data_IF_319564197481
#
_entry.id   IF_319564197481
#
_cell.length_a   1.000
_cell.length_b   1.000
_cell.length_c   1.000
_cell.angle_alpha   90.00
_cell.angle_beta   90.00
_cell.angle_gamma   90.00
#
_symmetry.space_group_name_H-M   'P 1'
#
loop_
_entity.id
_entity.type
_entity.pdbx_description
1 polymer ?
#
# COMPACT_ATOMS: atom_id res chain seq x y z
N UNK A 1 -3.33 -10.42 6.25
CA UNK A 1 -2.32 -9.82 5.71
C UNK A 1 -1.62 -8.91 6.58
N UNK A 2 -2.25 -8.10 7.24
CA UNK A 2 -1.67 -6.55 8.12
C UNK A 2 -1.54 -7.56 9.42
N UNK A 3 -1.40 -8.49 10.00
CA UNK A 3 -0.65 -8.88 10.94
C UNK A 3 0.55 -9.45 10.39
N UNK A 4 1.00 -10.61 9.26
CA UNK A 4 1.72 -10.81 8.67
C UNK A 4 2.75 -9.91 8.27
N UNK A 5 2.08 -8.77 7.59
CA UNK A 5 3.07 -7.34 7.36
C UNK A 5 3.57 -6.86 8.85
N UNK A 6 2.91 -6.85 9.75
CA UNK A 6 3.03 -5.92 11.19
C UNK A 6 4.52 -6.88 11.96
N UNK A 7 4.45 -8.27 11.61
CA UNK A 7 5.06 -9.09 12.33
C UNK A 7 6.47 -9.06 11.63
N UNK A 8 6.51 -8.71 10.15
CA UNK A 8 8.03 -9.38 9.59
C UNK A 8 8.43 -7.62 9.39
N UNK A 9 7.79 -6.55 10.12
CA UNK A 9 7.80 -5.17 9.85
C UNK A 9 8.89 -5.17 11.73
N UNK A 10 8.74 -5.76 12.56
CA UNK A 10 9.50 -5.86 14.00
C UNK A 10 10.40 -6.62 13.73
N UNK A 11 10.95 -7.30 13.04
CA UNK A 11 12.05 -8.15 12.83
C UNK A 11 13.75 -7.42 12.32
N UNK A 12 14.68 -7.16 13.24
CA UNK A 12 15.73 -6.32 12.88
C UNK A 12 16.10 -6.27 11.39
N UNK A 13 16.19 -4.94 11.16
CA UNK A 13 16.57 -4.65 10.04
C UNK A 13 15.87 -4.62 8.51
N UNK A 14 13.91 -4.93 8.49
CA UNK A 14 13.13 -4.48 8.30
C UNK A 14 13.31 -2.97 7.63
N UNK A 15 12.49 -3.09 6.48
CA UNK A 15 12.48 -1.83 5.93
C UNK A 15 11.70 -0.88 6.53
N UNK A 16 11.79 0.73 6.48
CA UNK A 16 10.48 1.79 6.77
C UNK A 16 9.08 1.22 6.38
N UNK A 17 8.15 1.15 7.22
CA UNK A 17 6.61 0.82 6.84
C UNK A 17 6.26 2.06 6.26
N UNK A 18 5.55 2.73 5.62
CA UNK A 18 4.20 3.60 5.02
C UNK A 18 3.01 3.02 5.02
N UNK A 19 2.47 3.31 5.79
CA UNK A 19 0.39 2.77 5.88
C UNK A 19 -0.36 3.75 4.78
N UNK A 20 -1.36 3.58 4.35
CA UNK A 20 -2.40 3.90 3.45
C UNK A 20 -3.48 4.66 4.62
N UNK A 21 -3.60 5.87 4.60
CA UNK A 21 -4.68 6.51 5.67
C UNK A 21 -5.78 5.91 5.76
N UNK A 22 -6.40 5.21 4.68
CA UNK A 22 -8.07 4.42 4.83
C UNK A 22 -8.29 3.66 5.91
N UNK A 23 -8.54 2.17 5.24
CA UNK A 23 -8.86 0.90 5.81
C UNK A 23 -7.71 0.55 6.57
N UNK A 24 -6.28 0.60 5.28
CA UNK A 24 -5.22 0.18 5.96
C UNK A 24 -4.66 0.51 6.91
N UNK A 25 -4.50 1.50 7.58
CA UNK A 25 -4.30 1.78 9.26
C UNK A 25 -4.80 1.17 9.70
N UNK A 26 -6.42 1.02 9.76
CA UNK A 26 -7.28 0.85 10.61
C UNK A 26 -7.14 -0.73 10.76
N UNK A 27 -6.63 -1.60 9.94
CA UNK A 27 -6.32 -2.94 9.67
C UNK A 27 -4.85 -3.06 10.92
N UNK A 28 -4.34 -2.52 10.32
CA UNK A 28 -2.34 -2.31 10.97
C UNK A 28 -3.11 -2.05 12.93
N UNK A 29 -3.96 -1.18 12.97
CA UNK A 29 -4.33 -0.31 14.35
C UNK A 29 -5.01 -2.00 15.20
N UNK A 30 -5.87 -2.72 14.07
CA UNK A 30 -6.82 -3.74 15.08
C UNK A 30 -5.66 -4.88 15.65
N UNK A 31 -4.48 -4.93 14.82
CA UNK A 31 -3.64 -6.18 14.86
C UNK A 31 -2.29 -5.85 15.55
N UNK A 32 -1.89 -4.86 15.69
CA UNK A 32 -0.44 -4.38 16.10
C UNK A 32 -0.32 -4.83 17.44
N UNK A 33 0.72 -5.54 18.04
CA UNK A 33 1.19 -6.16 19.12
C UNK A 33 2.54 -5.60 19.92
N UNK A 34 2.34 -4.53 20.66
CA UNK A 34 3.78 -5.08 21.49
C UNK A 34 5.11 -5.78 21.22
N UNK A 35 5.84 -5.47 20.66
CA UNK A 35 7.30 -6.05 20.17
C UNK A 35 8.47 -5.62 21.12
N UNK A 36 9.46 -6.41 21.34
CA UNK A 36 10.97 -6.19 22.05
C UNK A 36 11.22 -4.15 20.97
N UNK A 37 11.10 -4.66 20.16
CA UNK A 37 11.17 -3.49 18.90
C UNK A 37 9.91 -3.14 18.19
N UNK A 38 9.88 -1.66 18.26
CA UNK A 38 8.82 -1.28 17.35
C UNK A 38 9.77 -0.68 16.05
N UNK A 39 8.64 -1.37 14.74
CA UNK A 39 8.93 -0.83 13.29
C UNK A 39 9.16 -0.03 13.59
N UNK A 40 9.67 1.46 12.06
CA UNK A 40 9.88 2.48 11.80
C UNK A 40 8.15 2.40 10.96
N UNK A 41 7.34 3.22 11.41
CA UNK A 41 5.87 3.16 10.40
C UNK A 41 5.77 4.84 10.28
N UNK A 42 5.22 5.19 9.06
CA UNK A 42 5.18 6.71 8.84
C UNK A 42 3.52 6.74 8.27
N UNK A 43 2.53 7.35 8.21
CA UNK A 43 1.58 7.61 7.42
C UNK A 43 0.87 9.19 7.96
N UNK A 44 0.37 9.45 6.70
CA UNK A 44 -0.37 10.86 6.48
C UNK A 44 -1.48 10.91 7.29
N UNK A 45 -1.40 11.29 8.63
CA UNK A 45 -2.50 11.26 9.21
C UNK A 45 -2.69 12.48 9.45
N UNK A 46 -2.41 13.55 9.10
CA UNK A 46 -3.01 14.83 9.04
C UNK A 46 -4.60 15.08 8.79
N UNK A 47 -4.88 15.09 7.54
CA UNK A 47 -5.82 15.32 6.82
C UNK A 47 -6.41 14.19 6.53
N UNK A 48 -5.60 13.03 6.24
CA UNK A 48 -5.62 11.35 5.68
C UNK A 48 -6.39 11.07 4.21
N UNK A 49 -5.52 11.74 3.42
CA UNK A 49 -6.26 11.80 2.00
C UNK A 49 -4.80 10.70 1.62
N UNK A 50 -5.78 10.01 0.58
CA UNK A 50 -4.58 9.02 -0.75
C UNK A 50 -4.00 9.68 -1.35
N UNK A 51 -3.86 11.49 -1.79
CA UNK A 51 -3.14 12.13 -2.20
C UNK A 51 -1.72 11.65 -1.94
N UNK A 52 -0.21 11.52 -2.40
CA UNK A 52 1.05 11.91 -1.99
C UNK A 52 1.43 10.66 -1.23
N UNK A 53 0.87 9.43 -1.09
CA UNK A 53 0.80 8.48 -0.24
C UNK A 53 2.11 7.48 -0.43
N UNK A 54 2.35 6.90 -1.87
CA UNK A 54 3.48 6.70 -2.35
C UNK A 54 4.81 7.73 -2.95
N UNK A 55 4.39 8.84 -3.10
CA UNK A 55 5.11 9.81 -3.31
C UNK A 55 6.01 10.07 -1.26
N UNK A 56 5.21 10.23 -0.66
CA UNK A 56 5.39 9.98 0.81
C UNK A 56 6.47 8.61 1.15
N UNK A 57 6.23 7.27 0.39
CA UNK A 57 7.10 6.48 0.93
C UNK A 57 8.63 6.49 -0.21
N UNK A 58 8.57 7.03 -1.58
CA UNK A 58 9.98 7.45 -1.54
C UNK A 58 10.35 8.87 -1.15
N UNK A 59 10.10 9.59 -0.40
CA UNK A 59 10.84 10.94 0.32
C UNK A 59 11.13 10.45 1.59
N UNK A 60 10.55 9.12 2.07
CA UNK A 60 10.79 8.30 3.50
C UNK A 60 12.07 7.73 3.18
N UNK A 61 12.14 6.77 1.93
CA UNK A 61 13.25 5.89 1.16
C UNK A 61 14.78 6.96 1.44
N UNK A 62 14.47 7.98 0.54
CA UNK A 62 15.34 8.97 0.29
C UNK A 62 15.61 9.67 1.91
N UNK A 63 14.98 9.62 2.81
CA UNK A 63 15.52 10.54 3.82
C UNK A 63 16.09 9.54 4.53
N UNK A 64 15.52 8.50 4.51
CA UNK A 64 16.26 7.23 5.81
C UNK A 64 17.73 6.49 5.12
N UNK A 65 17.47 6.53 4.15
CA UNK A 65 18.80 6.00 3.02
C UNK A 65 18.37 4.57 3.10
N UNK A 66 17.45 4.21 3.29
CA UNK A 66 17.10 2.52 3.32
C UNK A 66 15.59 2.24 2.69
N UNK A 67 15.24 0.96 2.42
CA UNK A 67 14.14 0.13 1.53
C UNK A 67 13.14 1.05 3.03
N UNK A 68 11.95 0.92 1.64
CA UNK A 68 10.38 1.24 2.39
C UNK A 68 9.52 -0.03 1.82
N UNK A 69 8.80 -0.30 2.61
CA UNK A 69 7.73 -0.66 2.04
C UNK A 69 6.54 0.16 2.47
N UNK A 70 5.35 0.57 1.34
CA UNK A 70 4.43 1.21 1.24
C UNK A 70 2.86 -0.16 1.78
N UNK A 71 2.01 0.37 2.14
CA UNK A 71 0.57 -0.66 2.31
C UNK A 71 -0.11 0.08 1.79
N UNK A 72 -0.94 0.16 0.49
CA UNK A 72 -2.30 0.94 0.33
C UNK A 72 -3.20 0.40 -0.07
N UNK A 73 -4.11 0.76 0.02
CA UNK A 73 -5.27 0.13 -1.31
C UNK A 73 -5.45 0.90 -2.81
N UNK A 74 -5.65 -0.03 -3.79
CA UNK A 74 -6.11 0.28 -5.09
C UNK A 74 -6.21 1.35 -5.40
N UNK A 75 -7.42 1.99 -4.83
CA UNK A 75 -7.67 3.91 -5.45
C UNK A 75 -6.47 4.58 -4.84
N UNK A 76 -5.96 4.10 -3.60
CA UNK A 76 -4.53 5.20 -3.30
C UNK A 76 -3.28 4.98 -4.40
N UNK A 77 -3.13 3.60 -5.09
CA UNK A 77 -2.28 3.33 -5.76
C UNK A 77 -2.08 3.80 -6.85
N UNK A 78 -3.48 3.83 -8.20
CA UNK A 78 -4.35 4.65 -9.38
C UNK A 78 -4.24 5.88 -8.80
N UNK A 79 -4.49 6.68 -7.36
CA UNK A 79 -4.49 8.34 -7.57
C UNK A 79 -2.84 8.71 -7.45
N UNK A 80 -2.22 7.99 -6.85
CA UNK A 80 -0.78 8.41 -6.36
C UNK A 80 0.83 7.82 -7.26
N UNK A 81 0.41 6.83 -8.05
CA UNK A 81 1.00 5.71 -8.81
C UNK A 81 2.25 6.64 -9.45
N UNK A 82 2.00 7.65 -9.98
CA UNK A 82 3.23 8.09 -10.55
C UNK A 82 3.78 8.98 -9.56
N UNK A 83 3.33 9.00 -8.61
CA UNK A 83 4.61 9.72 -7.39
C UNK A 83 5.76 8.46 -7.15
N UNK A 84 5.33 7.63 -7.97
CA UNK A 84 6.69 6.46 -7.59
C UNK A 84 8.39 6.65 -8.68
N UNK A 85 8.27 7.89 -9.32
CA UNK A 85 8.85 8.64 -10.80
C UNK A 85 10.14 8.88 -9.70
N UNK A 86 11.05 8.51 -10.19
CA UNK A 86 12.50 9.53 -10.19
C UNK A 86 12.90 9.98 -11.48
N UNK A 87 13.86 11.29 -11.19
CA UNK A 87 14.50 12.20 -11.95
C UNK A 87 15.74 11.23 -12.53
N UNK A 88 15.93 11.01 -13.81
CA UNK A 88 16.99 10.35 -14.48
C UNK A 88 18.51 10.37 -13.83
N UNK A 89 18.36 11.51 -12.84
CA UNK A 89 19.75 11.98 -12.60
C UNK A 89 19.87 11.63 -10.89
N UNK A 90 18.50 11.35 -10.30
CA UNK A 90 18.61 10.99 -9.29
C UNK A 90 18.46 9.58 -8.87
N UNK A 91 19.26 9.30 -7.19
CA UNK A 91 19.20 7.82 -6.86
C UNK A 91 17.76 7.81 -6.81
N UNK A 92 17.56 6.35 -7.61
CA UNK A 92 16.27 5.80 -7.19
C UNK A 92 16.06 4.94 -5.60
N UNK A 93 15.34 5.43 -4.72
CA UNK A 93 14.95 4.64 -3.18
C UNK A 93 14.71 3.25 -3.39
N UNK A 94 15.28 2.56 -2.94
CA UNK A 94 14.43 0.97 -2.70
C UNK A 94 12.89 1.33 -2.06
N UNK A 95 11.84 0.85 -3.04
CA UNK A 95 10.55 0.85 -2.45
C UNK A 95 9.60 -0.17 -3.02
N UNK A 96 9.06 -0.83 -2.18
CA UNK A 96 7.75 -1.56 -2.05
C UNK A 96 6.12 -1.36 -1.88
N UNK A 97 5.65 -0.96 -3.22
CA UNK A 97 3.95 -0.76 -3.14
C UNK A 97 3.58 -2.07 -2.48
N UNK A 98 2.92 -2.73 -1.66
CA UNK A 98 1.58 -3.40 -1.70
C UNK A 98 0.63 -3.03 -1.82
N UNK A 99 -0.30 -3.27 -2.80
CA UNK A 99 -1.37 -2.72 -3.86
C UNK A 99 -2.09 -3.94 -3.34
N UNK A 100 -3.55 -3.54 -1.74
CA UNK A 100 -4.40 -4.12 -1.67
C UNK A 100 -5.42 -3.89 -2.74
N UNK A 101 -6.13 -4.98 -3.36
CA UNK A 101 -6.62 -4.91 -4.58
C UNK A 101 -8.50 -5.63 -3.95
N UNK A 102 -9.21 -4.61 -3.57
CA UNK A 102 -10.72 -4.86 -3.60
C UNK A 102 -11.42 -4.67 -4.09
N UNK A 103 -10.82 -3.96 -5.35
CA UNK A 103 -11.82 -2.94 -6.29
C UNK A 103 -12.82 -2.38 -6.58
N UNK A 104 -12.36 -1.57 -5.37
CA UNK A 104 -12.35 0.13 -4.96
C UNK A 104 -12.65 0.36 -3.59
N UNK A 105 -12.84 1.27 -3.37
CA UNK A 105 -13.00 2.46 -1.85
C UNK A 105 -13.90 1.02 -1.22
N UNK A 106 -13.57 -0.30 -0.55
CA UNK A 106 -13.92 -0.94 0.30
C UNK A 106 -14.62 -0.54 1.58
N UNK A 107 -14.18 0.58 1.89
CA UNK A 107 -14.01 1.25 3.20
C UNK A 107 -15.47 1.87 3.40
N UNK A 108 -16.10 2.24 2.30
CA UNK A 108 -17.39 2.76 2.20
C UNK A 108 -18.54 2.00 3.00
N UNK A 109 -18.20 0.50 2.36
CA UNK A 109 -19.34 -0.42 2.94
C UNK A 109 -19.39 -0.92 4.30
N UNK A 110 -18.66 -0.27 5.11
CA UNK A 110 -18.75 -0.20 6.55
C UNK A 110 -19.88 1.37 7.13
N UNK A 111 -19.27 2.14 6.30
CA UNK A 111 -20.18 3.43 6.73
C UNK A 111 -21.57 3.28 6.82
N UNK A 112 -22.60 4.50 7.21
CA UNK A 112 -24.33 4.51 7.07
C UNK A 112 -24.72 4.05 5.63
N UNK A 113 -24.03 4.77 4.60
CA UNK A 113 -24.22 4.60 2.97
C UNK A 113 -24.34 3.68 2.43
N UNK A 114 -23.81 2.54 2.92
CA UNK A 114 -23.70 0.95 2.33
C UNK A 114 -25.30 0.52 2.88
N UNK A 115 -25.76 1.07 4.26
CA UNK A 115 -27.00 0.65 4.04
C UNK A 115 -28.31 1.24 3.74
N UNK A 116 -27.66 2.49 3.00
CA UNK A 116 -29.05 3.22 2.63
C UNK A 116 -29.10 3.59 0.99
N UNK A 117 -27.50 3.51 0.52
CA UNK A 117 -27.95 4.01 -0.97
C UNK A 117 -28.63 2.47 -1.64
N UNK A 118 -29.07 3.00 -2.56
CA UNK A 118 -29.24 1.58 -4.05
C UNK A 118 -27.85 1.20 -4.45
N UNK A 119 -27.88 -0.25 -4.56
CA UNK A 119 -26.79 -0.59 -4.73
C UNK A 119 -25.49 -0.33 -6.25
N UNK A 120 -26.78 0.33 -7.26
CA UNK A 120 -25.89 0.97 -8.30
C UNK A 120 -25.05 2.17 -8.29
N UNK A 121 -26.04 2.89 -7.43
CA UNK A 121 -25.86 4.26 -6.96
C UNK A 121 -24.29 4.47 -5.83
N UNK A 122 -24.29 3.51 -4.66
CA UNK A 122 -23.30 3.04 -4.23
C UNK A 122 -22.01 2.62 -4.86
N UNK A 123 -21.77 1.79 -5.73
CA UNK A 123 -20.75 1.35 -6.63
C UNK A 123 -20.65 2.93 -7.37
N UNK A 124 -21.47 3.64 -7.68
CA UNK A 124 -20.87 4.71 -8.66
C UNK A 124 -20.26 5.60 -7.73
N UNK A 125 -20.95 6.10 -6.74
CA UNK A 125 -20.39 7.09 -5.68
C UNK A 125 -19.46 7.22 -4.60
N UNK A 126 -19.55 6.35 -4.50
CA UNK A 126 -18.52 5.30 -3.31
C UNK A 126 -17.56 4.60 -3.55
N UNK A 127 -17.80 3.41 -3.75
CA UNK A 127 -16.55 2.13 -3.90
C UNK A 127 -16.06 3.02 -5.32
N UNK A 128 -16.31 2.67 -6.36
CA UNK A 128 -15.98 3.74 -7.48
C UNK A 128 -14.79 2.63 -8.14
N UNK A 129 -15.29 1.85 -8.57
CA UNK A 129 -14.51 0.89 -9.37
C UNK A 129 -13.95 1.16 -10.51
N UNK A 130 -12.42 0.79 -10.33
CA UNK A 130 -11.65 1.27 -11.35
C UNK A 130 -11.22 0.45 -12.73
N UNK A 131 -11.26 0.87 -13.78
CA UNK A 131 -10.38 -0.15 -15.09
C UNK A 131 -9.18 0.20 -14.97
N UNK A 132 -8.43 -0.37 -14.35
CA UNK A 132 -6.97 0.40 -14.27
C UNK A 132 -5.86 -0.92 -14.41
N UNK A 133 -5.19 -1.23 -15.14
CA UNK A 133 -4.57 -2.17 -15.35
C UNK A 133 -2.98 -1.61 -14.61
N UNK A 134 -3.01 -2.19 -12.67
CA UNK A 134 -1.63 -2.21 -12.23
C UNK A 134 -0.39 -1.95 -12.88
N UNK A 135 -0.12 -2.99 -13.84
CA UNK A 135 0.92 -3.78 -14.14
C UNK A 135 1.58 -3.00 -15.55
N UNK A 136 0.50 -2.19 -15.96
CA UNK A 136 0.71 -1.29 -16.90
C UNK A 136 1.27 0.17 -15.95
N UNK A 137 0.37 0.38 -14.97
CA UNK A 137 0.88 1.35 -14.15
C UNK A 137 2.17 1.30 -13.65
N UNK A 138 2.57 0.65 -13.19
CA UNK A 138 4.60 -0.09 -12.92
C UNK A 138 5.20 -0.02 -14.19
N UNK A 139 4.88 -0.42 -15.45
CA UNK A 139 5.89 -0.34 -16.05
C UNK A 139 5.67 1.67 -16.48
N UNK A 140 5.40 1.88 -16.40
CA UNK A 140 5.13 3.50 -16.77
C UNK A 140 5.94 4.17 -16.01
N UNK A 141 6.13 3.68 -14.92
CA UNK A 141 7.04 4.31 -13.24
C UNK A 141 8.39 3.78 -13.61
N UNK A 142 8.82 2.46 -13.98
CA UNK A 142 9.95 1.89 -14.34
C UNK A 142 9.69 0.88 -13.00
N UNK A 143 8.68 0.51 -12.00
CA UNK A 143 8.81 -0.40 -11.19
C UNK A 143 8.50 -2.12 -11.75
N UNK A 144 8.89 -3.03 -11.04
CA UNK A 144 8.86 -4.68 -11.00
C UNK A 144 7.20 -4.53 -10.90
N UNK A 145 6.39 -5.04 -11.80
CA UNK A 145 4.69 -5.23 -11.01
C UNK A 145 4.91 -7.07 -10.71
N UNK A 146 4.65 -7.38 -9.55
CA UNK A 146 4.16 -8.85 -9.42
C UNK A 146 3.20 -8.43 -8.39
N UNK A 147 2.23 -10.06 -8.91
CA UNK A 147 0.74 -10.37 -8.20
C UNK A 147 1.63 -11.73 -7.40
N UNK A 148 0.76 -11.54 -5.72
CA UNK A 148 1.31 -12.33 -4.55
C UNK A 148 -0.16 -12.16 -4.37
N UNK A 149 -0.84 -13.78 -4.18
CA UNK A 149 -2.36 -14.60 -4.06
C UNK A 149 -1.93 -15.41 -2.59
N UNK A 150 -2.08 -14.99 -1.48
CA UNK A 150 -2.80 -15.93 -0.44
C UNK A 150 -1.74 -15.56 0.60
N UNK A 151 -1.56 -16.12 1.24
CA UNK A 151 -0.39 -15.93 2.71
C UNK A 151 0.46 -16.36 2.24
N UNK A 152 0.84 -17.98 2.00
CA UNK A 152 1.90 -18.14 2.04
C UNK A 152 2.76 -17.47 1.07
N UNK A 153 2.70 -17.20 -0.51
CA UNK A 153 3.41 -16.18 -1.20
C UNK A 153 3.23 -14.54 -0.75
N UNK A 154 2.37 -14.23 0.05
CA UNK A 154 2.69 -12.72 0.87
C UNK A 154 4.01 -13.42 1.82
N UNK A 155 4.13 -14.10 2.59
CA UNK A 155 5.38 -14.69 3.76
C UNK A 155 6.58 -14.40 2.92
N UNK A 156 6.49 -15.13 1.88
CA UNK A 156 7.91 -15.41 0.75
C UNK A 156 8.28 -14.21 0.61
N UNK A 157 7.46 -13.28 -0.26
CA UNK A 157 7.56 -12.06 -0.41
C UNK A 157 8.05 -11.11 0.66
N UNK A 158 7.97 -11.40 2.02
CA UNK A 158 7.76 -10.79 2.85
C UNK A 158 9.38 -10.60 3.63
N UNK A 159 9.60 -12.12 3.14
CA UNK A 159 11.06 -12.46 3.60
C UNK A 159 12.30 -11.89 2.89
N UNK A 160 11.63 -11.50 1.37
CA UNK A 160 13.06 -11.21 0.35
C UNK A 160 12.79 -9.61 0.43
N UNK A 161 14.27 -9.33 0.62
CA UNK A 161 14.98 -8.07 0.79
C UNK A 161 14.38 -6.80 -0.56
N UNK A 162 13.59 -5.76 -0.09
CA UNK A 162 13.42 -4.84 -1.19
C UNK A 162 14.51 -4.14 -1.51
N UNK A 163 14.81 -4.17 -2.75
CA UNK A 163 15.52 -3.71 -3.71
C UNK A 163 14.68 -3.60 -5.15
N UNK A 164 15.53 -1.88 -5.75
CA UNK A 164 14.68 -1.20 -6.63
C UNK A 164 13.36 -0.94 -6.44
N UNK A 165 12.31 -0.31 -7.17
CA UNK A 165 10.79 -0.26 -7.01
C UNK A 165 9.96 -0.88 -7.73
N UNK A 166 9.20 -1.43 -6.84
CA UNK A 166 8.32 -2.91 -6.86
C UNK A 166 6.61 -2.08 -6.65
N UNK A 167 5.71 -2.62 -7.67
CA UNK A 167 4.07 -2.59 -7.08
C UNK A 167 3.32 -4.15 -7.17
N UNK A 168 3.65 -4.57 -5.93
CA UNK A 168 2.96 -5.57 -5.61
C UNK A 168 1.30 -5.90 -5.62
N UNK A 169 1.14 -6.63 -6.37
CA UNK A 169 -0.60 -6.40 -6.59
C UNK A 169 -1.04 -7.62 -5.46
N UNK A 170 -2.14 -7.47 -4.52
CA UNK A 170 -2.36 -8.38 -3.74
C UNK A 170 -3.97 -8.77 -3.54
N UNK A 171 -4.74 -9.47 -4.68
CA UNK A 171 -5.99 -9.07 -4.37
C UNK A 171 -6.72 -9.87 -3.20
N UNK A 172 -7.60 -9.07 -2.87
CA UNK A 172 -8.65 -9.18 -1.63
C UNK A 172 -10.15 -10.30 -2.21
N UNK A 173 -10.30 -9.96 -3.13
CA UNK A 173 -11.29 -10.43 -3.72
C UNK A 173 -11.24 -12.02 -4.42
N UNK A 174 -11.15 -12.63 -3.49
CA UNK A 174 -10.82 -14.35 -4.12
C UNK A 174 -11.12 -15.73 -2.93
#
# INVERSE_FOLDING_TARGET
MASAVWDAHCAPGAPALVIGASDVIRSFDRCARPADRAPTVVSNRGLAGIDGTLATAVGVGIGLGGPVRAVVGDLTAVHDGLGLLHGVHETAPDVQALVLDDEGGAIFSRLEHARTAEPAMFARWFTTPQAVDLGALAAAVGAVHRVVDGAVELARLLAEPVRGCSLVEVPLLG
#
